data_IF_802147221447
#
_entry.id   IF_802147221447
#
_cell.length_a   1.000
_cell.length_b   1.000
_cell.length_c   1.000
_cell.angle_alpha   90.00
_cell.angle_beta   90.00
_cell.angle_gamma   90.00
#
_symmetry.space_group_name_H-M   'P 1'
#
loop_
_entity.id
_entity.type
_entity.pdbx_description
1 polymer ?
#
# COMPACT_ATOMS: atom_id res chain seq x y z
N UNK A 1 41.20 -22.15 -59.67
CA UNK A 1 40.06 -22.97 -59.74
C UNK A 1 39.33 -22.66 -58.52
N UNK A 2 39.18 -21.84 -58.00
CA UNK A 2 38.27 -20.53 -58.75
C UNK A 2 36.62 -21.07 -57.87
N UNK A 3 35.85 -20.96 -57.17
CA UNK A 3 35.98 -18.73 -56.70
C UNK A 3 34.23 -18.80 -55.89
N UNK A 4 34.37 -18.07 -55.35
CA UNK A 4 32.72 -17.45 -54.71
C UNK A 4 31.74 -18.41 -54.40
N UNK A 5 30.96 -18.58 -53.21
CA UNK A 5 30.14 -17.64 -52.91
C UNK A 5 30.11 -17.01 -51.29
N UNK A 6 30.21 -16.04 -51.00
CA UNK A 6 30.27 -15.38 -49.72
C UNK A 6 27.88 -15.53 -49.57
N UNK A 7 27.71 -15.26 -48.36
CA UNK A 7 26.57 -15.18 -47.93
C UNK A 7 26.82 -15.44 -46.28
N UNK A 8 27.60 -14.50 -45.40
CA UNK A 8 26.45 -13.51 -44.66
C UNK A 8 25.65 -13.94 -43.65
N UNK A 9 25.94 -13.86 -42.36
CA UNK A 9 25.74 -13.87 -41.10
C UNK A 9 24.05 -13.47 -40.97
N UNK A 10 23.28 -14.55 -40.39
CA UNK A 10 22.25 -14.17 -39.64
C UNK A 10 22.29 -14.56 -39.06
N UNK A 11 22.65 -14.28 -37.18
CA UNK A 11 22.66 -14.02 -35.94
C UNK A 11 20.75 -14.18 -36.16
N UNK A 12 19.68 -15.48 -35.82
CA UNK A 12 18.21 -15.12 -36.06
C UNK A 12 18.77 -15.77 -34.23
N UNK A 13 18.66 -15.41 -33.45
CA UNK A 13 18.06 -16.10 -31.51
C UNK A 13 17.29 -17.20 -32.12
N UNK A 14 17.42 -18.31 -31.22
CA UNK A 14 16.67 -19.69 -31.44
C UNK A 14 16.08 -19.08 -29.79
N UNK A 15 14.30 -19.15 -30.44
CA UNK A 15 13.75 -18.92 -28.87
C UNK A 15 14.48 -20.24 -27.81
N UNK A 16 14.58 -19.60 -26.52
CA UNK A 16 14.50 -20.71 -26.03
C UNK A 16 13.59 -21.51 -25.60
N UNK A 17 14.10 -22.21 -25.13
CA UNK A 17 13.68 -24.14 -24.56
C UNK A 17 12.43 -23.66 -23.72
N UNK A 18 11.12 -24.39 -24.53
CA UNK A 18 9.69 -24.65 -24.15
C UNK A 18 10.09 -25.65 -22.43
N UNK A 19 10.54 -25.00 -22.00
CA UNK A 19 10.90 -25.71 -20.77
C UNK A 19 9.37 -25.66 -20.36
N UNK A 20 8.90 -26.49 -19.49
CA UNK A 20 7.62 -27.40 -18.93
C UNK A 20 6.78 -26.06 -17.47
N UNK A 21 7.35 -24.86 -17.93
CA UNK A 21 6.12 -24.13 -16.85
C UNK A 21 4.87 -24.05 -16.88
N UNK A 22 4.22 -25.03 -17.04
CA UNK A 22 2.86 -25.52 -17.16
C UNK A 22 2.48 -25.76 -15.56
N UNK A 23 2.83 -25.12 -14.50
CA UNK A 23 2.10 -24.94 -13.38
C UNK A 23 2.58 -23.50 -12.99
N UNK A 24 2.34 -22.07 -13.67
CA UNK A 24 1.93 -21.18 -13.14
C UNK A 24 0.84 -21.30 -12.52
N UNK A 25 0.35 -21.73 -11.52
CA UNK A 25 -1.07 -21.28 -10.40
C UNK A 25 -0.43 -20.30 -9.91
N UNK A 26 -0.81 -19.04 -9.79
CA UNK A 26 -0.44 -17.51 -9.75
C UNK A 26 -0.41 -17.83 -7.81
N UNK A 27 1.12 -17.10 -7.84
CA UNK A 27 1.70 -17.35 -6.26
C UNK A 27 0.73 -16.88 -5.39
N UNK A 28 -0.32 -15.87 -5.56
CA UNK A 28 -1.73 -15.22 -5.12
C UNK A 28 -2.18 -16.43 -4.48
N UNK A 29 -2.63 -17.59 -5.81
CA UNK A 29 -3.16 -18.41 -5.22
C UNK A 29 -3.30 -19.78 -4.44
N UNK A 30 -1.52 -20.06 -4.29
CA UNK A 30 -0.87 -20.62 -3.75
C UNK A 30 -1.07 -20.47 -2.12
N UNK A 31 -0.90 -18.79 -2.02
CA UNK A 31 -0.35 -18.31 -0.92
C UNK A 31 -2.07 -18.81 -0.13
N UNK A 32 -2.95 -18.27 -0.73
CA UNK A 32 -4.58 -18.19 0.00
C UNK A 32 -4.83 -19.46 0.36
N UNK A 33 -4.28 -20.69 -0.06
CA UNK A 33 -4.55 -21.79 -0.14
C UNK A 33 -3.80 -22.03 1.49
N UNK A 34 -2.31 -21.89 1.34
CA UNK A 34 -2.07 -22.31 2.89
C UNK A 34 -1.97 -21.33 3.95
N UNK A 35 -2.92 -20.41 3.83
CA UNK A 35 -3.56 -19.56 4.48
C UNK A 35 -4.64 -19.99 5.50
N UNK A 36 -5.45 -20.63 4.15
CA UNK A 36 -6.75 -21.30 4.93
C UNK A 36 -6.32 -22.58 5.67
N UNK A 37 -5.59 -22.86 5.14
CA UNK A 37 -4.59 -24.71 5.64
C UNK A 37 -4.15 -23.99 7.27
N UNK A 38 -3.53 -23.28 6.81
CA UNK A 38 -2.93 -22.37 8.43
C UNK A 38 -4.34 -22.40 9.40
N UNK A 39 -5.37 -21.56 8.94
CA UNK A 39 -6.37 -21.19 9.54
C UNK A 39 -7.35 -22.69 10.19
N UNK A 40 -7.19 -23.26 9.77
CA UNK A 40 -8.00 -24.80 10.31
C UNK A 40 -6.94 -25.54 11.19
N UNK A 41 -5.72 -25.43 11.09
CA UNK A 41 -4.99 -25.49 11.79
C UNK A 41 -5.08 -24.60 13.41
N UNK A 42 -4.71 -23.70 13.21
CA UNK A 42 -5.28 -22.95 14.18
C UNK A 42 -6.86 -22.92 15.20
N UNK A 43 -8.08 -23.49 14.05
CA UNK A 43 -9.19 -23.94 14.73
C UNK A 43 -9.15 -25.08 15.34
N UNK A 44 -8.34 -25.86 15.06
CA UNK A 44 -8.05 -27.52 15.64
C UNK A 44 -6.85 -27.55 16.70
N UNK A 45 -6.14 -26.18 17.23
CA UNK A 45 -5.18 -26.21 18.32
C UNK A 45 -4.16 -26.45 18.01
N UNK A 46 -3.49 -27.01 17.01
CA UNK A 46 -2.38 -27.22 16.23
C UNK A 46 -1.62 -25.96 15.91
N UNK A 47 -1.00 -25.05 16.70
CA UNK A 47 -0.68 -23.94 16.58
C UNK A 47 0.69 -24.05 16.01
N UNK A 48 1.59 -24.76 16.69
CA UNK A 48 3.13 -25.38 15.61
C UNK A 48 2.67 -25.77 14.51
N UNK A 49 1.81 -26.30 13.56
CA UNK A 49 1.71 -26.77 12.53
C UNK A 49 1.28 -25.04 11.77
N UNK A 50 0.29 -24.83 12.54
CA UNK A 50 0.01 -23.04 11.69
C UNK A 50 1.18 -22.49 11.63
N UNK A 51 2.19 -22.27 12.21
CA UNK A 51 3.12 -21.34 12.40
C UNK A 51 3.93 -22.11 11.54
N UNK A 52 4.35 -23.10 10.99
CA UNK A 52 5.15 -23.84 10.02
C UNK A 52 4.10 -23.35 8.43
N UNK A 53 3.25 -23.61 8.51
CA UNK A 53 2.53 -23.19 7.27
C UNK A 53 2.67 -21.71 6.94
N UNK A 54 2.05 -21.19 7.82
CA UNK A 54 2.34 -19.29 7.98
C UNK A 54 4.13 -18.64 7.47
N UNK A 55 4.84 -19.68 7.85
CA UNK A 55 6.13 -19.18 7.55
C UNK A 55 6.14 -19.88 6.17
N UNK A 56 6.00 -20.98 5.73
CA UNK A 56 6.34 -20.96 4.16
C UNK A 56 4.91 -19.93 3.34
N UNK A 57 3.78 -19.52 3.65
CA UNK A 57 3.45 -18.93 3.11
C UNK A 57 4.20 -17.45 3.03
N UNK A 58 4.66 -17.20 3.99
CA UNK A 58 5.33 -15.88 4.01
C UNK A 58 6.78 -15.96 3.06
N UNK A 59 7.27 -17.02 2.82
CA UNK A 59 8.29 -17.65 1.62
C UNK A 59 7.80 -16.86 0.04
N UNK A 60 6.55 -17.36 -0.01
CA UNK A 60 5.89 -17.02 -1.40
C UNK A 60 5.76 -15.72 -1.78
N UNK A 61 5.16 -15.06 -0.18
CA UNK A 61 5.24 -13.12 -0.74
C UNK A 61 6.41 -12.68 -1.19
N UNK A 62 7.21 -13.03 -0.14
CA UNK A 62 8.56 -12.42 -0.29
C UNK A 62 8.83 -12.75 -1.64
N UNK A 63 8.52 -13.78 -2.00
CA UNK A 63 8.86 -13.94 -3.95
C UNK A 63 7.77 -12.96 -4.92
N UNK A 64 6.40 -12.98 -4.03
CA UNK A 64 5.72 -11.97 -4.85
C UNK A 64 6.23 -10.07 -4.87
N UNK A 65 6.54 -10.22 -3.64
CA UNK A 65 6.90 -8.75 -3.08
C UNK A 65 5.53 -7.89 -2.47
N UNK A 66 4.18 -8.04 -2.21
CA UNK A 66 3.59 -8.04 -1.50
C UNK A 66 3.81 -7.48 -0.23
N UNK A 67 4.01 -6.61 -0.35
CA UNK A 67 3.93 -5.86 1.46
C UNK A 67 2.82 -5.36 1.87
N UNK A 68 1.81 -5.55 1.80
CA UNK A 68 0.41 -5.50 2.31
C UNK A 68 0.28 -7.03 2.88
N UNK A 69 0.45 -8.30 1.88
CA UNK A 69 -0.03 -9.33 2.30
C UNK A 69 1.20 -9.61 3.29
N UNK A 70 2.46 -9.41 3.08
CA UNK A 70 3.20 -9.73 4.32
C UNK A 70 3.18 -9.27 5.73
N UNK A 71 2.44 -8.12 5.54
CA UNK A 71 2.37 -7.46 7.07
C UNK A 71 0.91 -8.07 7.62
N UNK A 72 0.50 -8.81 6.81
CA UNK A 72 -0.89 -9.64 7.32
C UNK A 72 -0.27 -10.85 8.13
N UNK A 73 0.73 -11.80 7.29
CA UNK A 73 1.45 -12.82 7.38
C UNK A 73 2.21 -12.84 8.98
N UNK A 74 2.80 -11.42 8.82
CA UNK A 74 4.19 -11.31 9.79
C UNK A 74 2.83 -10.98 11.41
N UNK A 75 2.25 -10.31 11.02
CA UNK A 75 0.91 -10.29 12.68
C UNK A 75 0.05 -11.49 12.93
N UNK A 76 -0.30 -12.72 12.18
CA UNK A 76 -0.70 -13.42 12.07
C UNK A 76 -0.10 -14.63 13.00
N UNK A 77 1.63 -14.39 12.65
CA UNK A 77 2.55 -15.59 13.15
C UNK A 77 2.82 -14.95 14.58
N UNK A 78 3.02 -13.53 14.93
CA UNK A 78 3.36 -12.55 15.68
C UNK A 78 2.11 -13.26 17.23
N UNK A 79 0.56 -13.30 16.59
CA UNK A 79 -0.21 -13.67 17.42
C UNK A 79 -0.41 -15.24 17.55
N UNK A 80 -0.07 -16.25 16.67
CA UNK A 80 0.25 -17.17 17.08
C UNK A 80 1.52 -17.40 18.20
N UNK A 81 2.68 -17.26 17.51
CA UNK A 81 3.65 -17.52 18.51
C UNK A 81 3.29 -16.88 19.98
N UNK A 82 2.16 -15.77 20.50
CA UNK A 82 2.15 -15.16 21.33
C UNK A 82 0.98 -15.92 22.06
N UNK A 83 0.13 -17.05 21.39
CA UNK A 83 -0.73 -17.76 21.71
C UNK A 83 -0.23 -19.39 22.13
N UNK A 84 0.81 -19.85 21.75
CA UNK A 84 2.11 -20.42 21.32
C UNK A 84 2.67 -20.06 23.49
N UNK A 85 2.75 -19.12 23.58
CA UNK A 85 3.53 -18.46 24.93
C UNK A 85 5.28 -18.17 24.44
N UNK A 86 5.18 -18.09 23.14
CA UNK A 86 6.61 -17.85 22.57
C UNK A 86 6.45 -16.54 22.33
N UNK A 87 6.95 -15.68 23.80
CA UNK A 87 6.68 -14.25 23.76
C UNK A 87 7.55 -13.11 23.05
N UNK A 88 8.64 -14.16 23.04
CA UNK A 88 9.98 -13.35 22.78
C UNK A 88 9.77 -13.94 21.00
N UNK A 89 9.66 -14.74 20.34
CA UNK A 89 9.35 -14.41 19.28
C UNK A 89 7.97 -14.09 18.39
N UNK A 90 7.42 -14.03 19.25
CA UNK A 90 6.10 -12.47 18.89
C UNK A 90 6.48 -11.41 18.93
N UNK A 91 7.09 -10.75 20.32
CA UNK A 91 8.21 -9.67 20.34
C UNK A 91 8.68 -9.34 18.78
N UNK A 92 9.76 -10.49 18.19
CA UNK A 92 10.57 -10.24 17.12
C UNK A 92 9.64 -10.06 15.80
N UNK A 93 8.84 -10.68 15.48
CA UNK A 93 7.41 -10.63 14.46
C UNK A 93 6.73 -9.37 14.59
N UNK A 94 6.05 -8.75 15.49
CA UNK A 94 5.81 -7.42 16.25
C UNK A 94 6.74 -6.14 15.13
N UNK A 95 8.08 -6.28 15.92
CA UNK A 95 9.07 -5.33 15.53
C UNK A 95 8.93 -5.41 14.19
N UNK A 96 8.93 -6.39 13.11
CA UNK A 96 8.75 -6.74 11.52
C UNK A 96 7.52 -5.67 10.98
N UNK A 97 6.22 -6.48 12.08
CA UNK A 97 5.00 -5.72 11.63
C UNK A 97 5.24 -4.05 12.05
N UNK A 98 6.19 -3.40 12.77
CA UNK A 98 5.81 -2.23 13.09
C UNK A 98 6.68 -1.37 12.27
N UNK A 99 7.93 -1.87 11.58
CA UNK A 99 8.94 -1.57 10.39
C UNK A 99 8.41 -0.94 9.08
N UNK A 100 7.53 -1.97 8.92
CA UNK A 100 6.75 -2.07 7.45
C UNK A 100 6.05 -0.67 7.89
N UNK A 101 5.22 -0.80 9.12
CA UNK A 101 3.85 0.28 9.31
C UNK A 101 4.42 1.58 9.45
N UNK A 102 5.69 1.85 9.60
CA UNK A 102 6.32 2.96 9.93
C UNK A 102 7.17 3.09 8.42
N UNK A 103 7.36 2.36 7.48
CA UNK A 103 7.48 3.07 5.89
C UNK A 103 6.24 2.82 5.18
N UNK A 104 5.40 2.60 5.51
CA UNK A 104 3.69 3.23 5.44
C UNK A 104 2.69 4.40 5.73
N UNK A 105 3.73 4.80 6.60
CA UNK A 105 3.19 5.88 7.61
C UNK A 105 1.99 5.68 8.37
N UNK A 106 1.89 4.11 8.25
CA UNK A 106 0.23 3.69 9.60
C UNK A 106 1.00 4.20 10.70
N UNK A 107 0.13 5.10 11.68
CA UNK A 107 0.61 5.07 12.67
C UNK A 107 -0.78 4.12 13.68
N UNK A 108 -1.56 3.77 13.08
CA UNK A 108 -2.78 3.11 13.73
C UNK A 108 -1.69 1.99 14.07
N UNK A 109 -1.19 1.45 13.02
CA UNK A 109 -0.31 -0.05 12.47
C UNK A 109 0.40 -0.53 13.64
N UNK A 110 1.36 0.77 13.59
CA UNK A 110 2.93 0.95 14.70
C UNK A 110 2.15 1.12 15.80
N UNK A 111 0.74 2.04 16.55
CA UNK A 111 0.40 1.95 17.52
C UNK A 111 0.31 0.33 18.36
N UNK A 112 -1.14 -0.40 17.25
CA UNK A 112 -1.59 -1.53 17.58
C UNK A 112 -0.19 -2.79 17.85
N UNK A 113 1.18 -2.39 16.97
CA UNK A 113 2.24 -3.08 17.11
C UNK A 113 2.69 -3.43 18.23
N UNK A 114 2.89 -1.72 18.88
CA UNK A 114 3.43 -1.25 20.21
C UNK A 114 3.01 -2.04 21.51
N UNK A 115 1.56 -1.69 21.28
CA UNK A 115 0.32 -2.29 22.33
C UNK A 115 0.93 -3.85 22.83
N UNK A 116 0.77 -4.78 21.48
CA UNK A 116 1.10 -6.48 21.15
C UNK A 116 2.43 -6.44 21.96
N UNK A 117 3.31 -5.56 21.71
CA UNK A 117 4.99 -5.55 22.07
C UNK A 117 4.98 -5.95 23.44
N UNK A 118 4.22 -4.57 23.95
CA UNK A 118 3.86 -3.79 25.46
C UNK A 118 3.18 -5.53 26.26
N UNK A 119 2.27 -6.07 25.81
CA UNK A 119 1.69 -6.95 26.38
C UNK A 119 2.68 -8.24 26.15
N UNK A 120 3.28 -8.80 25.26
CA UNK A 120 4.55 -9.65 25.66
C UNK A 120 5.74 -9.66 26.59
N UNK A 121 6.22 -8.65 26.38
CA UNK A 121 6.51 -7.76 27.61
C UNK A 121 6.39 -7.98 29.42
N UNK A 122 5.25 -8.21 29.34
CA UNK A 122 4.22 -7.85 30.79
C UNK A 122 4.18 -9.29 30.77
N UNK A 123 3.80 -10.21 30.55
CA UNK A 123 4.07 -11.35 30.22
C UNK A 123 5.29 -12.19 30.33
N UNK A 124 6.22 -11.73 29.96
CA UNK A 124 7.70 -12.23 29.93
C UNK A 124 8.06 -11.52 31.68
N UNK A 125 7.11 -10.88 32.45
CA UNK A 125 7.61 -10.19 33.59
C UNK A 125 8.89 -9.02 33.66
N UNK A 126 8.88 -8.35 32.05
CA UNK A 126 9.82 -7.38 32.29
C UNK A 126 8.73 -6.05 31.96
N UNK A 127 8.19 -5.58 33.08
CA UNK A 127 7.41 -4.42 33.45
C UNK A 127 8.15 -3.25 33.27
N UNK A 128 9.39 -2.59 33.08
CA UNK A 128 10.06 -1.77 33.16
C UNK A 128 10.21 -1.29 31.12
N UNK A 129 10.15 -2.87 29.95
CA UNK A 129 10.03 -2.69 28.63
C UNK A 129 8.12 -2.19 28.22
N UNK A 130 7.15 -2.76 29.12
CA UNK A 130 5.92 -2.40 29.34
C UNK A 130 5.74 -1.19 29.16
N UNK A 131 5.87 -0.78 30.26
CA UNK A 131 5.75 0.73 30.22
C UNK A 131 6.37 1.84 29.18
N UNK A 132 7.76 1.61 28.34
CA UNK A 132 8.28 2.47 27.31
C UNK A 132 7.70 2.04 26.31
N UNK A 133 6.79 1.11 26.09
CA UNK A 133 6.42 0.28 24.37
C UNK A 133 4.44 1.22 24.87
N UNK A 134 4.16 1.25 25.92
CA UNK A 134 2.67 1.86 26.19
C UNK A 134 3.07 3.33 26.18
N UNK A 135 4.11 3.60 26.51
CA UNK A 135 4.18 5.50 26.23
C UNK A 135 4.32 5.63 25.16
N UNK A 136 5.20 4.85 24.16
CA UNK A 136 5.64 4.96 22.55
C UNK A 136 3.85 4.79 22.13
N UNK A 137 3.31 3.35 22.40
CA UNK A 137 1.85 3.40 22.00
C UNK A 137 0.74 4.98 22.01
N UNK A 138 0.71 5.28 23.28
CA UNK A 138 0.10 6.58 23.62
C UNK A 138 0.29 7.84 22.47
N UNK A 139 1.93 7.80 22.42
CA UNK A 139 2.61 8.95 21.71
C UNK A 139 2.10 8.95 20.33
N UNK A 140 2.55 7.63 19.36
CA UNK A 140 1.98 7.52 17.97
C UNK A 140 0.21 7.67 17.79
N UNK A 141 -0.17 7.59 19.22
CA UNK A 141 -2.15 7.72 18.59
C UNK A 141 -2.45 9.08 19.01
N UNK A 142 -1.66 9.89 19.91
CA UNK A 142 -1.75 11.32 19.90
C UNK A 142 -1.17 11.67 18.61
N UNK A 143 0.01 11.46 18.17
CA UNK A 143 0.60 11.98 16.62
C UNK A 143 -0.29 11.59 15.48
N UNK A 144 -1.37 10.88 15.77
CA UNK A 144 -2.42 10.40 14.52
C UNK A 144 -3.26 11.11 14.93
N UNK A 145 -3.71 11.77 16.11
CA UNK A 145 -4.70 12.58 16.43
C UNK A 145 -4.55 14.21 16.44
N UNK A 146 -3.42 14.64 16.32
CA UNK A 146 -2.42 15.42 15.66
C UNK A 146 -2.19 15.82 13.93
N UNK A 147 -2.80 14.72 13.28
CA UNK A 147 -2.80 14.95 11.99
C UNK A 147 -4.11 15.16 12.02
N UNK A 148 -4.45 16.54 10.98
CA UNK A 148 -5.47 16.70 10.21
C UNK A 148 -5.96 15.81 9.94
N UNK A 149 -7.50 15.01 10.34
CA UNK A 149 -8.37 13.95 9.55
C UNK A 149 -8.64 14.91 8.14
N UNK A 150 -8.04 14.14 7.51
CA UNK A 150 -8.68 14.49 5.77
C UNK A 150 -10.14 14.05 5.93
N UNK A 151 -11.39 14.77 6.66
CA UNK A 151 -12.52 15.50 6.45
C UNK A 151 -11.74 16.48 6.54
N UNK A 152 -11.53 17.68 5.12
CA UNK A 152 -11.24 18.88 4.96
C UNK A 152 -12.63 19.40 5.73
N UNK A 153 -12.13 19.87 6.72
CA UNK A 153 -13.39 20.81 7.58
C UNK A 153 -14.16 21.20 6.62
N UNK A 154 -15.46 21.08 7.22
CA UNK A 154 -16.62 21.64 6.48
C UNK A 154 -16.66 22.80 5.65
N UNK A 155 -16.25 23.84 6.23
CA UNK A 155 -15.68 25.27 5.98
C UNK A 155 -14.81 25.35 4.95
N UNK A 156 -13.43 24.43 4.57
CA UNK A 156 -13.06 24.45 3.25
C UNK A 156 -13.64 24.18 1.98
N UNK A 157 -14.59 22.92 2.29
CA UNK A 157 -15.50 22.31 1.69
C UNK A 157 -16.54 23.20 0.83
N UNK A 158 -16.61 23.97 1.79
CA UNK A 158 -18.05 24.63 1.61
C UNK A 158 -17.55 25.89 0.91
N UNK A 159 -16.02 26.71 1.47
CA UNK A 159 -15.23 27.58 0.73
C UNK A 159 -14.91 27.06 -0.06
N UNK A 160 -14.61 26.55 -1.05
CA UNK A 160 -14.12 25.97 -2.46
C UNK A 160 -15.14 25.91 -3.12
N UNK A 161 -16.80 25.05 -2.70
CA UNK A 161 -17.60 25.51 -3.89
C UNK A 161 -18.58 26.76 -3.48
N UNK A 162 -18.51 27.41 -2.48
CA UNK A 162 -18.86 28.98 -3.33
C UNK A 162 -18.16 29.47 -3.92
N UNK A 163 -16.38 29.58 -3.73
CA UNK A 163 -15.49 29.81 -4.72
C UNK A 163 -15.79 29.72 -6.28
N UNK A 164 -16.17 28.15 -6.07
CA UNK A 164 -17.03 28.22 -7.47
C UNK A 164 -18.04 28.47 -8.09
N UNK A 165 -19.23 28.24 -7.44
CA UNK A 165 -20.56 28.95 -7.82
C UNK A 165 -20.27 30.32 -8.05
N UNK A 166 -19.38 31.41 -7.42
CA UNK A 166 -19.00 32.81 -7.22
C UNK A 166 -18.51 33.12 -8.97
N UNK A 167 -17.48 32.21 -9.00
CA UNK A 167 -16.56 32.18 -10.13
C UNK A 167 -17.59 31.94 -11.62
N UNK A 168 -18.43 30.67 -11.39
CA UNK A 168 -18.94 30.41 -12.48
C UNK A 168 -20.33 31.55 -12.67
N UNK A 169 -21.06 32.39 -11.71
CA UNK A 169 -21.69 33.42 -12.22
C UNK A 169 -21.44 34.43 -12.49
N UNK A 170 -19.88 34.89 -12.34
CA UNK A 170 -19.13 35.79 -12.87
C UNK A 170 -18.87 35.51 -14.44
N UNK A 171 -18.49 33.95 -14.75
CA UNK A 171 -18.18 33.75 -15.95
C UNK A 171 -19.38 33.86 -16.90
N UNK A 172 -20.46 33.52 -16.13
CA UNK A 172 -21.67 34.03 -17.61
C UNK A 172 -22.12 35.35 -17.58
N UNK A 173 -22.21 36.22 -16.58
CA UNK A 173 -22.30 37.35 -16.86
C UNK A 173 -21.67 38.31 -17.82
N UNK A 174 -19.76 38.03 -17.45
CA UNK A 174 -19.15 38.47 -18.85
C UNK A 174 -19.30 38.03 -19.98
N UNK A 175 -19.79 36.61 -20.48
CA UNK A 175 -20.64 36.15 -21.61
C UNK A 175 -21.86 37.30 -22.06
N UNK A 176 -22.47 37.96 -21.21
CA UNK A 176 -23.35 38.81 -21.59
C UNK A 176 -23.55 39.92 -21.82
N UNK A 177 -21.65 40.59 -22.02
CA UNK A 177 -21.38 41.89 -22.65
C UNK A 177 -21.80 41.93 -23.99
N UNK A 178 -22.43 43.43 -24.13
CA UNK A 178 -23.18 43.50 -25.39
C UNK A 178 -21.77 44.05 -26.72
N UNK A 179 -21.99 42.91 -27.61
CA UNK A 179 -20.84 43.15 -28.25
C UNK A 179 -21.03 45.00 -29.53
N UNK A 180 -19.61 45.23 -28.98
CA UNK A 180 -19.30 46.42 -29.36
C UNK A 180 -19.30 47.30 -30.66
N UNK A 181 -20.03 48.00 -31.10
CA UNK A 181 -20.87 48.12 -32.72
C UNK A 181 -19.70 49.02 -33.02
N UNK A 182 -18.69 49.57 -32.52
CA UNK A 182 -16.96 49.74 -32.81
C UNK A 182 -16.51 48.92 -33.84
N UNK A 183 -16.62 47.76 -32.89
CA UNK A 183 -15.62 46.46 -33.92
C UNK A 183 -16.22 46.49 -35.02
N UNK A 184 -17.45 46.28 -35.74
CA UNK A 184 -17.92 45.80 -36.90
C UNK A 184 -17.78 47.07 -37.94
N UNK A 185 -17.59 48.40 -37.15
CA UNK A 185 -17.13 49.37 -38.14
C UNK A 185 -15.66 49.67 -38.96
N UNK A 186 -14.64 49.12 -37.89
CA UNK A 186 -13.11 49.15 -38.12
C UNK A 186 -13.07 48.25 -39.40
N UNK A 187 -13.89 46.68 -39.75
CA UNK A 187 -13.26 46.03 -40.54
C UNK A 187 -14.24 46.47 -41.72
N UNK A 188 -15.22 47.05 -41.68
CA UNK A 188 -15.73 47.61 -43.19
C UNK A 188 -15.11 48.81 -43.63
N UNK A 189 -13.87 49.68 -42.72
CA UNK A 189 -13.13 49.94 -43.33
C UNK A 189 -11.92 49.71 -44.12
N UNK A 190 -11.43 48.34 -43.65
CA UNK A 190 -10.27 48.05 -44.24
C UNK A 190 -10.25 47.08 -45.36
N UNK A 191 -12.32 46.69 -45.73
CA UNK A 191 -12.27 46.49 -47.05
C UNK A 191 -12.75 46.84 -48.51
N UNK A 192 -12.96 48.70 -47.71
CA UNK A 192 -12.83 49.72 -49.25
C UNK A 192 -11.38 50.00 -48.91
N UNK A 193 -10.39 49.41 -48.67
CA UNK A 193 -9.00 50.13 -49.04
C UNK A 193 -8.07 49.02 -49.71
N UNK A 194 -8.53 48.05 -50.14
CA UNK A 194 -8.07 46.83 -51.20
C UNK A 194 -8.77 47.13 -52.66
#
# INVERSE_FOLDING_TARGET
>A
MDTDELLLEAQFDKPAEINNCRYDLDSADSYTALMVEAEEHLESGDLLLATGIMKQALGLIEKIGNNSLKLFILRKLAVTYRDLGDFAASIGYYHQCMEHCTRSQNLAGQAEACDNIGFCYLSLGESSDHEIFRQKAAALREQRLLLPTTVESSEDTLARADAYFKAKENAHDNAAAPRDPQRRRRRQRRRRRQ
#
